data_IF_966771601091
#
_entry.id   IF_966771601091
#
_cell.length_a   1.000
_cell.length_b   1.000
_cell.length_c   1.000
_cell.angle_alpha   90.00
_cell.angle_beta   90.00
_cell.angle_gamma   90.00
#
_symmetry.space_group_name_H-M   'P 1'
#
loop_
_entity.id
_entity.type
_entity.pdbx_description
1 polymer ?
#
# COMPACT_ATOMS: atom_id res chain seq x y z
N UNK A 1 0.49 17.43 -2.69
CA UNK A 1 1.17 16.50 -3.93
C UNK A 1 0.41 15.78 -4.94
N UNK A 2 0.46 15.43 -6.28
CA UNK A 2 -0.70 14.73 -6.97
C UNK A 2 0.02 13.53 -7.15
N UNK A 3 -0.89 12.37 -6.86
CA UNK A 3 -0.77 11.15 -7.32
C UNK A 3 -0.03 10.49 -8.83
N UNK A 4 0.70 9.76 -8.68
CA UNK A 4 1.07 9.49 -10.18
C UNK A 4 0.21 8.25 -11.07
N UNK A 5 0.39 8.36 -12.48
CA UNK A 5 -0.29 7.69 -13.54
C UNK A 5 -2.04 8.36 -13.69
N UNK A 6 -1.76 9.62 -13.38
CA UNK A 6 -2.47 10.49 -14.01
C UNK A 6 -2.73 10.81 -15.47
N UNK A 7 -2.57 10.17 -16.26
CA UNK A 7 -2.66 9.95 -18.09
C UNK A 7 -3.70 10.50 -18.66
N UNK A 8 -4.98 10.52 -17.77
CA UNK A 8 -6.18 11.41 -18.83
C UNK A 8 -5.97 12.39 -18.54
N UNK A 9 -5.56 13.29 -17.48
CA UNK A 9 -5.40 14.59 -17.90
C UNK A 9 -4.33 15.58 -18.14
N UNK A 10 -3.01 14.45 -18.04
CA UNK A 10 -1.90 15.03 -18.77
C UNK A 10 -1.35 13.63 -19.41
N UNK A 11 -1.82 14.01 -20.67
CA UNK A 11 -1.26 12.70 -21.62
C UNK A 11 -0.01 12.57 -21.76
N UNK A 12 0.97 12.05 -21.70
CA UNK A 12 2.65 11.95 -21.75
C UNK A 12 2.46 10.30 -22.67
N UNK A 13 3.95 10.85 -23.30
CA UNK A 13 4.67 9.23 -24.25
C UNK A 13 5.19 8.39 -23.10
N UNK A 14 5.75 9.05 -22.04
CA UNK A 14 6.37 7.90 -21.07
C UNK A 14 5.84 8.24 -19.75
N UNK A 15 5.60 7.86 -18.94
CA UNK A 15 5.05 8.03 -17.45
C UNK A 15 6.32 7.03 -16.82
N UNK A 16 6.70 7.67 -16.19
CA UNK A 16 7.33 7.32 -14.10
C UNK A 16 7.12 7.13 -12.96
N UNK A 17 5.79 7.62 -13.40
CA UNK A 17 5.37 7.78 -11.53
C UNK A 17 4.80 7.14 -11.11
N UNK A 18 4.43 5.68 -12.33
CA UNK A 18 4.12 4.68 -11.59
C UNK A 18 4.91 3.72 -12.24
N UNK A 19 4.71 2.63 -11.49
CA UNK A 19 5.47 0.81 -11.39
C UNK A 19 4.30 0.11 -12.29
N UNK A 20 4.14 0.20 -13.32
CA UNK A 20 3.26 -0.38 -13.93
C UNK A 20 3.97 -1.47 -15.05
N UNK A 21 3.96 -2.65 -14.89
CA UNK A 21 4.59 -3.91 -15.78
C UNK A 21 4.50 -3.25 -17.73
N UNK A 22 5.60 -2.91 -17.89
CA UNK A 22 5.54 -2.31 -19.53
C UNK A 22 5.37 -3.64 -20.42
N UNK A 23 5.37 -4.45 -20.17
CA UNK A 23 5.00 -5.85 -20.89
C UNK A 23 2.95 -6.10 -20.83
N UNK A 24 2.68 -5.33 -20.38
CA UNK A 24 0.88 -5.34 -19.85
C UNK A 24 0.71 -6.44 -19.27
N UNK A 25 -0.56 -7.19 -19.46
CA UNK A 25 -1.05 -7.95 -18.30
C UNK A 25 -0.57 -9.34 -19.12
N UNK A 26 -0.06 -9.81 -18.27
CA UNK A 26 0.43 -11.79 -18.76
C UNK A 26 -1.36 -12.38 -19.22
N UNK A 27 -0.79 -13.25 -20.35
CA UNK A 27 -2.16 -14.07 -20.93
C UNK A 27 -2.83 -15.01 -20.12
N UNK A 28 -2.12 -15.88 -18.88
CA UNK A 28 -2.78 -16.51 -17.77
C UNK A 28 -3.75 -15.49 -17.34
N UNK A 29 -3.54 -14.14 -16.61
CA UNK A 29 -4.28 -13.16 -15.59
C UNK A 29 -5.36 -12.87 -17.17
N UNK A 30 -5.50 -12.73 -18.05
CA UNK A 30 -6.12 -12.25 -18.65
C UNK A 30 -7.10 -13.14 -19.75
N UNK A 31 -6.38 -14.52 -19.49
CA UNK A 31 -7.77 -15.53 -19.54
C UNK A 31 -8.94 -15.75 -18.05
N UNK A 32 -7.91 -15.77 -16.90
CA UNK A 32 -8.78 -16.12 -15.87
C UNK A 32 -9.75 -14.83 -15.15
N UNK A 33 -9.10 -13.52 -15.56
CA UNK A 33 -9.65 -11.98 -15.71
C UNK A 33 -11.56 -13.04 -16.58
N UNK A 34 -11.04 -13.32 -18.14
CA UNK A 34 -12.27 -13.50 -18.84
C UNK A 34 -13.29 -14.66 -18.35
N UNK A 35 -12.88 -15.29 -17.89
CA UNK A 35 -13.72 -16.62 -16.82
C UNK A 35 -14.48 -16.37 -15.54
N UNK A 36 -13.00 -15.68 -14.85
CA UNK A 36 -14.64 -14.73 -13.70
C UNK A 36 -15.71 -13.53 -14.07
N UNK A 37 -15.72 -13.00 -15.57
CA UNK A 37 -16.54 -12.58 -15.83
C UNK A 37 -18.24 -12.94 -15.46
N UNK A 38 -18.05 -14.83 -15.53
CA UNK A 38 -19.17 -15.22 -15.34
C UNK A 38 -19.65 -15.70 -13.66
N UNK A 39 -18.84 -15.37 -13.17
CA UNK A 39 -19.19 -15.52 -11.48
C UNK A 39 -19.55 -14.28 -10.82
N UNK A 40 -19.49 -12.79 -11.82
CA UNK A 40 -19.82 -11.50 -11.48
C UNK A 40 -21.44 -11.54 -10.68
N UNK A 41 -21.87 -13.01 -11.18
CA UNK A 41 -23.54 -13.28 -10.86
C UNK A 41 -24.06 -13.55 -9.15
N UNK A 42 -23.00 -13.76 -8.96
CA UNK A 42 -22.75 -14.12 -7.30
C UNK A 42 -22.29 -13.09 -6.08
N UNK A 43 -22.52 -13.22 -5.15
CA UNK A 43 -21.47 -12.08 -4.52
C UNK A 43 -20.34 -12.74 -4.06
N UNK A 44 -19.27 -11.84 -4.11
CA UNK A 44 -17.78 -12.43 -3.32
C UNK A 44 -18.24 -12.80 -2.48
N UNK A 45 -16.75 -13.95 -2.33
CA UNK A 45 -16.22 -14.69 -1.13
C UNK A 45 -16.19 -13.68 -0.03
N UNK A 46 -16.90 -13.41 1.08
CA UNK A 46 -16.56 -12.66 2.18
C UNK A 46 -14.94 -12.82 3.09
N UNK A 47 -14.81 -14.19 3.34
CA UNK A 47 -13.05 -14.64 3.51
C UNK A 47 -12.63 -14.65 2.40
N UNK A 48 -12.58 -14.61 0.95
CA UNK A 48 -12.14 -14.93 0.55
C UNK A 48 -10.81 -15.88 0.63
N UNK A 49 -11.29 -17.44 1.18
CA UNK A 49 -10.92 -18.20 1.03
C UNK A 49 -10.13 -18.81 0.39
N UNK A 50 -10.12 -18.63 -0.97
CA UNK A 50 -9.34 -19.68 -2.00
C UNK A 50 -8.35 -18.84 -2.20
N UNK A 51 -8.39 -17.34 -2.23
CA UNK A 51 -7.37 -16.15 -2.45
C UNK A 51 -6.05 -16.44 -1.43
N UNK A 52 -6.71 -16.69 -0.14
CA UNK A 52 -5.77 -16.87 1.01
C UNK A 52 -5.07 -18.12 0.85
N UNK A 53 -5.26 -19.06 0.87
CA UNK A 53 -4.89 -20.22 0.56
C UNK A 53 -4.19 -20.23 -1.04
N UNK A 54 -4.02 -19.77 -1.63
CA UNK A 54 -3.52 -19.66 -2.91
C UNK A 54 -2.02 -18.27 -2.42
N UNK A 55 -2.20 -17.74 -2.00
CA UNK A 55 -1.64 -16.59 -1.37
C UNK A 55 -0.60 -17.57 -0.38
N UNK A 56 -1.12 -18.22 0.99
CA UNK A 56 -0.25 -19.16 1.69
C UNK A 56 0.13 -20.26 1.04
N UNK A 57 0.37 -20.97 -0.15
CA UNK A 57 0.96 -21.66 -0.81
C UNK A 57 2.00 -20.72 -1.56
N UNK A 58 1.92 -19.57 -2.14
CA UNK A 58 2.83 -19.16 -2.61
C UNK A 58 3.79 -18.21 -1.83
N UNK A 59 3.56 -17.90 -0.84
CA UNK A 59 4.74 -17.16 0.60
C UNK A 59 5.13 -18.30 1.72
N UNK A 60 4.42 -19.49 1.81
CA UNK A 60 4.74 -20.20 2.93
C UNK A 60 4.11 -19.60 4.55
N UNK A 61 3.59 -18.73 3.91
CA UNK A 61 2.32 -17.91 4.93
C UNK A 61 1.66 -18.19 5.73
N UNK A 62 1.11 -19.12 6.76
CA UNK A 62 -0.37 -19.40 7.34
C UNK A 62 -1.53 -18.58 6.75
N UNK A 63 -2.74 -18.98 6.59
CA UNK A 63 -3.69 -17.89 6.07
C UNK A 63 -4.25 -17.05 7.02
N UNK A 64 -4.18 -17.71 8.72
CA UNK A 64 -4.45 -16.49 9.52
C UNK A 64 -3.42 -15.51 9.95
N UNK A 65 -2.56 -15.00 9.02
CA UNK A 65 -1.44 -14.14 9.34
C UNK A 65 -1.78 -13.37 7.92
N UNK A 66 -2.78 -13.84 6.82
CA UNK A 66 -2.59 -13.13 5.50
C UNK A 66 -4.37 -12.12 5.61
N UNK A 67 -4.22 -10.74 5.03
CA UNK A 67 -5.01 -10.24 4.78
C UNK A 67 -5.05 -9.55 3.69
N UNK A 68 -6.29 -10.04 2.75
CA UNK A 68 -6.28 -9.29 1.47
C UNK A 68 -7.20 -8.23 1.16
N UNK A 69 -6.84 -6.96 0.91
CA UNK A 69 -7.80 -5.83 0.07
C UNK A 69 -7.48 -5.34 -1.17
N UNK A 70 -8.63 -4.27 -1.81
CA UNK A 70 -8.67 -3.99 -2.94
C UNK A 70 -7.26 -2.98 -3.07
N UNK A 71 -5.88 -3.91 -3.29
CA UNK A 71 -4.91 -3.01 -2.97
C UNK A 71 -4.42 -2.52 -1.81
N UNK A 72 -3.13 -1.93 -1.69
CA UNK A 72 -2.44 -1.49 -0.51
C UNK A 72 -3.06 -0.47 0.38
N UNK A 73 -4.18 0.67 -0.22
CA UNK A 73 -4.53 2.32 -0.05
C UNK A 73 -6.07 1.49 1.36
N UNK A 74 -6.33 0.58 0.68
CA UNK A 74 -7.26 -0.06 1.75
C UNK A 74 -6.95 -0.68 3.10
N UNK A 75 -5.40 -1.23 2.52
CA UNK A 75 -5.15 -2.05 3.99
C UNK A 75 -4.58 -1.07 4.73
N UNK A 76 -3.64 -0.23 4.25
CA UNK A 76 -3.27 0.86 5.31
C UNK A 76 -4.39 1.62 5.48
N UNK A 77 -6.08 2.18 5.02
CA UNK A 77 -7.00 2.34 5.80
C UNK A 77 -7.59 1.53 7.19
N UNK A 78 -7.48 -0.33 6.74
CA UNK A 78 -7.63 -1.04 7.59
C UNK A 78 -7.03 -1.27 8.99
N UNK A 79 -5.66 -1.04 8.83
CA UNK A 79 -4.99 -0.55 9.56
C UNK A 79 -4.86 0.29 10.46
N UNK A 80 -5.10 1.43 10.53
CA UNK A 80 -5.88 2.87 10.97
C UNK A 80 -6.62 2.40 11.81
N UNK A 81 -7.80 2.05 11.23
CA UNK A 81 -8.78 1.69 12.04
C UNK A 81 -8.44 0.44 13.43
N UNK A 82 -7.67 -0.53 12.89
CA UNK A 82 -7.29 -1.56 13.85
C UNK A 82 -6.79 -1.34 15.07
N UNK A 83 -5.32 -0.55 14.12
CA UNK A 83 -5.08 -0.09 15.61
C UNK A 83 -4.74 1.50 16.47
N UNK A 84 -5.54 2.06 15.48
CA UNK A 84 -6.09 3.25 16.16
C UNK A 84 -4.88 4.37 16.72
N UNK A 85 -3.96 4.22 16.29
CA UNK A 85 -2.16 5.03 16.63
C UNK A 85 -2.84 6.57 16.93
N UNK A 86 -2.06 6.96 17.77
CA UNK A 86 -2.30 8.84 18.07
C UNK A 86 -1.31 9.40 17.46
N UNK A 87 0.17 9.16 17.10
CA UNK A 87 1.21 9.81 16.60
C UNK A 87 1.65 8.57 15.43
N UNK A 88 1.83 9.07 14.38
CA UNK A 88 2.51 8.04 13.26
C UNK A 88 3.91 8.94 12.73
N UNK A 89 4.46 8.53 12.90
CA UNK A 89 5.61 8.51 11.79
C UNK A 89 5.83 8.33 10.40
N UNK A 90 6.14 9.13 9.43
CA UNK A 90 6.32 9.06 8.05
C UNK A 90 7.44 9.65 7.24
N UNK A 91 8.82 8.83 7.51
CA UNK A 91 9.92 9.27 6.78
C UNK A 91 9.10 9.49 5.07
N UNK A 92 10.14 11.07 4.96
CA UNK A 92 9.41 11.79 3.00
C UNK A 92 11.21 11.59 2.38
N UNK A 93 10.72 11.59 1.23
CA UNK A 93 9.84 11.41 0.21
C UNK A 93 9.48 9.56 0.43
N UNK A 94 7.67 9.72 0.41
CA UNK A 94 7.65 8.31 0.60
C UNK A 94 6.06 8.01 -0.21
N UNK A 95 5.65 6.90 -0.39
CA UNK A 95 4.34 6.75 -0.64
C UNK A 95 3.03 7.77 0.08
N UNK A 96 2.66 8.15 -1.00
CA UNK A 96 1.36 9.48 -0.07
C UNK A 96 -0.04 8.66 -0.06
N UNK A 97 0.10 7.31 0.10
CA UNK A 97 -0.89 6.35 0.55
C UNK A 97 -0.94 6.41 2.11
N UNK A 98 0.47 6.55 2.68
CA UNK A 98 0.68 6.59 4.18
C UNK A 98 -0.50 7.65 4.81
N UNK A 99 0.16 9.05 3.85
CA UNK A 99 0.07 10.31 4.67
C UNK A 99 -1.70 9.97 4.78
N UNK A 100 -2.80 9.93 3.25
CA UNK A 100 -3.89 9.73 3.26
C UNK A 100 -4.87 8.81 4.41
N UNK A 101 -4.32 7.91 4.46
CA UNK A 101 -4.37 6.52 5.59
C UNK A 101 -4.29 7.43 6.79
N UNK A 102 -3.29 8.45 7.19
CA UNK A 102 -3.28 8.49 8.61
C UNK A 102 -4.69 9.87 8.89
N UNK A 103 -4.04 10.45 7.69
CA UNK A 103 -5.24 11.65 7.83
C UNK A 103 -6.74 11.39 7.99
N UNK A 104 -7.13 10.30 7.07
CA UNK A 104 -8.22 9.90 7.73
C UNK A 104 -8.70 9.01 9.17
N UNK A 105 -7.80 8.69 9.30
CA UNK A 105 -7.63 8.24 11.05
C UNK A 105 -7.77 9.52 12.38
N UNK A 106 -7.54 10.71 11.89
CA UNK A 106 -7.70 11.97 12.47
C UNK A 106 -5.92 11.32 13.56
N UNK A 107 -5.21 10.88 13.34
CA UNK A 107 -3.66 10.93 13.85
C UNK A 107 -2.92 12.20 13.84
N UNK A 108 -1.92 12.58 14.53
CA UNK A 108 -0.96 13.05 14.75
C UNK A 108 -0.19 12.31 13.36
N UNK A 109 0.03 13.53 12.22
CA UNK A 109 1.55 12.97 11.25
C UNK A 109 2.21 13.63 11.51
N UNK A 110 3.31 13.02 12.15
CA UNK A 110 5.15 13.95 11.77
C UNK A 110 5.95 13.13 10.66
N UNK A 111 6.78 14.02 9.88
CA UNK A 111 7.56 14.01 9.16
C UNK A 111 8.88 13.49 9.49
N UNK A 112 9.39 12.74 8.96
CA UNK A 112 11.12 12.15 9.13
C UNK A 112 11.23 12.90 8.03
N UNK A 113 12.31 13.98 7.31
CA UNK A 113 12.89 14.46 6.24
C UNK A 113 14.07 13.54 5.90
N UNK A 114 14.18 12.94 5.16
CA UNK A 114 15.11 12.19 4.83
C UNK A 114 16.26 13.39 3.33
N UNK A 115 16.89 13.12 3.52
CA UNK A 115 18.19 14.04 2.64
C UNK A 115 18.54 13.33 1.22
N UNK A 116 18.76 14.12 0.12
CA UNK A 116 19.82 13.04 -1.38
C UNK A 116 21.08 13.24 -0.44
N UNK A 117 21.89 13.57 0.19
CA UNK A 117 22.85 13.41 0.62
C UNK A 117 22.90 12.02 1.51
N UNK A 118 21.86 11.52 1.59
CA UNK A 118 22.17 10.19 2.23
C UNK A 118 21.47 9.44 1.40
N UNK A 119 21.12 9.45 0.49
CA UNK A 119 20.40 8.76 -0.73
C UNK A 119 19.19 7.98 -0.11
N UNK A 120 18.38 9.48 0.55
CA UNK A 120 16.65 9.16 1.02
C UNK A 120 16.79 8.30 2.03
N UNK A 121 17.66 7.11 2.60
CA UNK A 121 18.10 6.44 4.04
C UNK A 121 17.73 7.16 5.22
N UNK A 122 16.97 6.82 5.78
CA UNK A 122 17.13 7.29 7.23
C UNK A 122 18.22 7.08 8.41
N UNK A 123 18.51 8.30 9.24
CA UNK A 123 19.86 8.08 9.72
C UNK A 123 19.25 7.49 11.30
N UNK A 124 20.18 8.02 12.43
CA UNK A 124 19.77 7.21 13.43
C UNK A 124 19.24 8.81 14.12
N UNK A 125 18.94 9.54 13.52
CA UNK A 125 18.32 11.12 14.07
C UNK A 125 16.76 10.34 14.03
N UNK A 126 16.04 9.09 13.16
CA UNK A 126 15.26 8.62 13.57
C UNK A 126 14.43 7.71 14.55
N UNK A 127 15.70 7.20 15.37
CA UNK A 127 15.51 6.85 16.30
C UNK A 127 14.96 7.72 17.83
N UNK A 128 15.69 8.97 17.79
CA UNK A 128 14.85 9.96 18.38
C UNK A 128 13.47 10.57 18.43
N UNK A 129 13.36 10.72 17.26
CA UNK A 129 11.86 10.68 16.69
C UNK A 129 10.74 9.50 17.42
N UNK A 130 11.09 8.35 17.05
CA UNK A 130 10.66 7.55 17.36
C UNK A 130 10.25 6.88 18.85
N UNK A 131 11.27 8.07 19.49
CA UNK A 131 11.72 7.74 21.04
C UNK A 131 10.51 9.10 21.83
N UNK A 132 9.55 9.76 20.85
CA UNK A 132 8.90 10.33 21.09
C UNK A 132 7.46 10.40 21.53
N UNK A 133 6.95 8.99 21.79
CA UNK A 133 5.87 8.49 21.67
C UNK A 133 4.69 8.28 20.41
N UNK A 134 6.04 7.51 19.74
CA UNK A 134 5.12 6.69 18.33
C UNK A 134 4.61 6.02 18.25
N UNK A 135 3.15 5.73 17.54
CA UNK A 135 2.52 4.64 18.21
C UNK A 135 2.87 3.75 16.77
N UNK A 136 2.78 4.73 15.58
CA UNK A 136 2.80 3.89 14.49
C UNK A 136 4.56 4.64 13.57
N UNK A 137 5.17 3.74 12.97
CA UNK A 137 6.15 3.95 11.62
C UNK A 137 5.42 3.32 10.10
N UNK A 138 5.37 4.08 9.09
CA UNK A 138 5.47 3.87 8.07
C UNK A 138 6.87 3.63 7.33
N UNK A 139 7.76 2.61 7.16
CA UNK A 139 8.62 2.14 6.63
C UNK A 139 8.57 1.34 5.46
N UNK A 140 9.02 2.79 4.13
CA UNK A 140 9.21 2.35 2.67
C UNK A 140 10.47 1.99 2.05
#
# INVERSE_FOLDING_TARGET
>A
MKHGGEIYRNPVNLDFSVNINPLGIPECVREALTQAVSECTHYPDMEAEALLQAIGRMTGVSTEHIVCGNGASELFVALMHALKPEKILIPVPSFLGYEKAAAASGAEVRYYHMSEENGFSPDDAIFKELSDGVDLLFLA
#
